data_IF_468388961167
#
_entry.id   IF_468388961167
#
_cell.length_a   1.000
_cell.length_b   1.000
_cell.length_c   1.000
_cell.angle_alpha   90.00
_cell.angle_beta   90.00
_cell.angle_gamma   90.00
#
_symmetry.space_group_name_H-M   'P 1'
#
loop_
_entity.id
_entity.type
_entity.pdbx_description
1 polymer ?
#
# COMPACT_ATOMS: atom_id res chain seq x y z
N UNK A 1 2.87 -13.82 3.10
CA UNK A 1 1.49 -13.55 2.28
C UNK A 1 1.06 -12.21 2.22
N UNK A 2 1.38 -11.04 3.01
CA UNK A 2 0.98 -9.86 2.72
C UNK A 2 1.73 -9.34 1.56
N UNK A 3 2.57 -8.93 1.68
CA UNK A 3 3.50 -9.02 -0.44
C UNK A 3 2.88 -9.26 -1.13
N UNK A 4 2.71 -11.21 -1.07
CA UNK A 4 1.95 -11.84 -2.14
C UNK A 4 0.71 -10.74 -2.73
N UNK A 5 0.03 -10.82 -1.48
CA UNK A 5 -1.60 -10.26 -2.12
C UNK A 5 -1.58 -8.74 -2.41
N UNK A 6 -0.41 -7.75 -1.51
CA UNK A 6 -0.25 -6.69 -1.91
C UNK A 6 0.41 -6.89 -3.71
N UNK A 7 1.15 -7.54 -4.04
CA UNK A 7 1.77 -7.61 -5.60
C UNK A 7 0.56 -7.84 -6.51
N UNK A 8 -0.62 -8.63 -6.20
CA UNK A 8 -1.65 -9.20 -7.03
C UNK A 8 -2.33 -7.89 -7.11
N UNK A 9 -3.22 -7.31 -6.16
CA UNK A 9 -3.17 -5.81 -5.78
C UNK A 9 -3.07 -4.60 -7.22
N UNK A 10 -1.48 -4.99 -6.63
CA UNK A 10 -0.85 -3.86 -7.44
C UNK A 10 -0.79 -3.71 -9.22
N UNK A 11 -0.63 -5.25 -9.20
CA UNK A 11 -0.59 -6.15 -11.09
C UNK A 11 -1.96 -5.54 -10.93
N UNK A 12 -2.99 -6.28 -10.54
CA UNK A 12 -4.67 -5.69 -11.51
C UNK A 12 -5.04 -4.05 -11.22
N UNK A 13 -4.29 -3.26 -10.46
CA UNK A 13 -4.65 -2.11 -10.26
C UNK A 13 -3.81 -1.54 -11.17
N UNK A 14 -3.19 -1.90 -12.01
CA UNK A 14 -2.36 -1.66 -13.27
C UNK A 14 -0.97 -0.66 -12.75
N UNK A 15 -0.47 -1.28 -11.73
CA UNK A 15 0.76 -0.15 -10.71
C UNK A 15 2.15 -0.97 -10.87
N UNK A 16 2.08 -2.49 -11.65
CA UNK A 16 2.93 -3.47 -12.36
C UNK A 16 2.19 -4.21 -13.34
N UNK A 17 3.35 -4.51 -14.15
CA UNK A 17 3.63 -5.52 -15.37
C UNK A 17 2.96 -6.65 -15.60
N UNK A 18 3.50 -7.08 -13.95
CA UNK A 18 3.31 -8.87 -14.05
C UNK A 18 3.00 -8.65 -12.31
N UNK A 19 2.97 -10.19 -12.13
CA UNK A 19 2.62 -10.68 -10.61
C UNK A 19 3.82 -10.49 -9.79
N UNK A 20 5.07 -10.79 -10.53
CA UNK A 20 6.53 -10.75 -10.20
C UNK A 20 6.94 -9.47 -9.99
N UNK A 21 5.95 -8.68 -10.64
CA UNK A 21 7.19 -7.47 -10.27
C UNK A 21 6.05 -6.51 -9.38
N UNK A 22 4.99 -6.93 -9.16
CA UNK A 22 3.78 -6.03 -8.26
C UNK A 22 4.77 -7.04 -6.37
N UNK A 23 4.85 -7.80 -6.38
CA UNK A 23 5.26 -8.54 -5.18
C UNK A 23 6.51 -7.92 -5.10
N UNK A 24 7.24 -8.02 -6.25
CA UNK A 24 8.80 -7.04 -5.71
C UNK A 24 8.20 -5.33 -4.99
N UNK A 25 8.02 -5.04 -5.92
CA UNK A 25 7.02 -3.24 -6.03
C UNK A 25 6.31 -3.52 -3.88
N UNK A 26 5.90 -4.12 -4.04
CA UNK A 26 4.93 -4.69 -2.70
C UNK A 26 6.02 -4.65 -1.42
N UNK A 27 7.23 -5.34 -2.12
CA UNK A 27 8.15 -5.87 -0.72
C UNK A 27 8.89 -4.21 -0.26
N UNK A 28 9.38 -3.62 -1.42
CA UNK A 28 10.07 -2.63 -1.72
C UNK A 28 9.39 -1.66 -0.51
N UNK A 29 8.01 -1.17 -1.14
CA UNK A 29 7.00 -0.60 -0.54
C UNK A 29 7.25 -0.60 1.19
N UNK A 30 7.10 -1.87 1.19
CA UNK A 30 7.06 -2.52 2.91
C UNK A 30 8.23 -2.33 3.67
N UNK A 31 9.55 -2.95 2.75
CA UNK A 31 10.89 -2.80 3.28
C UNK A 31 11.58 -1.10 3.27
N UNK A 32 11.31 -0.07 2.81
CA UNK A 32 11.73 1.12 2.59
C UNK A 32 10.36 1.89 3.55
N UNK A 33 9.59 1.30 4.16
CA UNK A 33 8.81 2.15 5.18
C UNK A 33 6.97 2.67 4.79
N UNK A 34 7.58 2.95 3.46
CA UNK A 34 6.18 3.78 2.19
C UNK A 34 4.98 3.05 2.93
N UNK A 35 4.49 2.24 2.93
CA UNK A 35 3.85 1.53 3.19
C UNK A 35 2.86 2.13 4.49
N UNK A 36 4.10 1.99 5.83
CA UNK A 36 3.71 2.29 7.03
C UNK A 36 3.39 4.14 6.81
N UNK A 37 4.54 4.80 6.34
CA UNK A 37 4.07 6.48 6.60
C UNK A 37 2.57 6.76 5.61
N UNK A 38 2.51 5.43 4.59
CA UNK A 38 0.69 5.65 3.75
C UNK A 38 -0.08 5.74 4.62
N UNK A 39 -0.31 4.53 5.88
CA UNK A 39 -1.19 4.41 6.95
C UNK A 39 -1.62 5.10 7.78
N UNK A 40 -0.11 5.97 8.46
CA UNK A 40 -0.30 6.78 9.28
C UNK A 40 -0.45 8.04 8.77
N UNK A 41 -0.69 8.47 7.72
CA UNK A 41 -1.62 9.30 6.40
C UNK A 41 -2.60 9.20 6.33
N UNK A 42 -3.56 8.05 6.99
CA UNK A 42 -4.85 8.13 6.41
C UNK A 42 -5.24 7.71 7.38
N UNK A 43 -4.42 7.28 8.90
CA UNK A 43 -5.12 7.29 10.25
C UNK A 43 -5.33 8.80 10.35
N UNK A 44 -4.73 10.18 9.96
CA UNK A 44 -4.33 11.31 10.45
C UNK A 44 -5.53 11.96 10.09
N UNK A 45 -5.79 11.23 8.40
CA UNK A 45 -6.70 12.13 7.43
C UNK A 45 -8.28 11.93 8.21
N UNK A 46 -8.56 10.14 8.31
CA UNK A 46 -9.84 9.58 9.08
C UNK A 46 -10.39 10.12 10.35
N UNK A 47 -9.17 10.71 11.29
CA UNK A 47 -9.15 11.35 12.06
C UNK A 47 -10.24 12.68 12.67
N UNK A 48 -9.19 13.17 11.15
CA UNK A 48 -9.54 14.88 11.03
C UNK A 48 -11.38 14.90 10.64
N UNK A 49 -11.62 14.00 9.18
CA UNK A 49 -12.72 13.81 9.25
C UNK A 49 -13.98 13.44 10.13
N UNK A 50 -13.53 12.49 11.09
CA UNK A 50 -14.13 12.04 12.27
C UNK A 50 -14.46 13.04 13.03
N UNK A 51 -13.84 14.28 13.37
CA UNK A 51 -13.83 15.48 14.20
C UNK A 51 -14.69 16.50 13.46
N UNK A 52 -15.00 16.29 12.54
CA UNK A 52 -15.38 17.10 11.44
C UNK A 52 -17.27 17.09 11.27
N UNK A 53 -17.21 15.90 11.71
CA UNK A 53 -18.69 15.53 11.51
C UNK A 53 -19.65 15.63 13.01
#
# INVERSE_FOLDING_TARGET
MVALNAGAALYVGGRAASLAEGVRLAKTLIDEGAAAAKLEELIRVSEVLARAS
#
